data_IF_044122531566
#
_entry.id   IF_044122531566
#
_cell.length_a   1.000
_cell.length_b   1.000
_cell.length_c   1.000
_cell.angle_alpha   90.00
_cell.angle_beta   90.00
_cell.angle_gamma   90.00
#
_symmetry.space_group_name_H-M   'P 1'
#
loop_
_entity.id
_entity.type
_entity.pdbx_description
1 polymer ?
#
# COMPACT_ATOMS: atom_id res chain seq x y z
N UNK A 1 -2.65 17.24 -5.50
CA UNK A 1 -2.78 16.83 -6.09
C UNK A 1 -2.03 15.47 -6.85
N UNK A 2 -2.45 14.53 -7.75
CA UNK A 2 -1.90 13.64 -8.17
C UNK A 2 -1.67 14.34 -9.42
N UNK A 3 -0.09 14.24 -10.15
CA UNK A 3 0.04 14.92 -11.42
C UNK A 3 -0.67 13.22 -12.54
N UNK A 4 -0.56 14.48 -13.67
CA UNK A 4 -1.02 13.43 -15.15
C UNK A 4 -0.03 12.33 -15.12
N UNK A 5 1.19 12.74 -15.08
CA UNK A 5 2.30 11.96 -15.53
C UNK A 5 3.04 10.70 -14.25
N UNK A 6 2.05 10.97 -13.53
CA UNK A 6 2.90 9.80 -12.08
C UNK A 6 1.95 8.67 -12.34
N UNK A 7 2.32 7.61 -12.60
CA UNK A 7 1.97 6.36 -12.38
C UNK A 7 1.02 6.11 -11.58
N UNK A 8 -0.17 5.49 -11.19
CA UNK A 8 -0.65 5.53 -10.05
C UNK A 8 -0.66 3.58 -10.23
N UNK A 9 0.00 2.52 -9.47
CA UNK A 9 -0.11 1.27 -9.07
C UNK A 9 -0.30 0.75 -7.59
N UNK A 10 -1.37 -0.25 -7.86
CA UNK A 10 -1.98 -0.68 -7.20
C UNK A 10 -1.38 -2.15 -6.51
N UNK A 11 -1.76 -1.92 -5.33
CA UNK A 11 -0.77 -3.65 -4.55
C UNK A 11 -2.13 -4.47 -4.87
N UNK A 12 -1.63 -5.70 -5.09
CA UNK A 12 -2.20 -6.80 -4.86
C UNK A 12 -3.46 -6.74 -4.34
N UNK A 13 -1.99 -7.01 -3.08
CA UNK A 13 -3.14 -6.98 -1.42
C UNK A 13 -4.28 -5.91 -1.27
N UNK A 14 -3.90 -4.56 -1.86
CA UNK A 14 -4.75 -3.39 -1.69
C UNK A 14 -6.22 -3.71 -3.10
N UNK A 15 -5.91 -4.56 -4.00
CA UNK A 15 -7.33 -4.72 -4.72
C UNK A 15 -7.93 -6.12 -3.98
N UNK A 16 -7.34 -6.90 -3.52
CA UNK A 16 -8.22 -7.96 -2.66
C UNK A 16 -9.01 -7.57 -1.67
N UNK A 17 -8.14 -6.75 -0.76
CA UNK A 17 -8.96 -6.13 0.40
C UNK A 17 -9.98 -5.31 -0.20
N UNK A 18 -10.09 -4.44 -1.21
CA UNK A 18 -11.14 -3.89 -1.67
C UNK A 18 -12.14 -4.92 -2.41
N UNK A 19 -11.76 -5.62 -3.02
CA UNK A 19 -12.84 -6.69 -3.58
C UNK A 19 -13.76 -7.28 -2.33
N UNK A 20 -12.67 -8.07 -1.24
CA UNK A 20 -13.66 -8.55 -0.42
C UNK A 20 -14.26 -8.06 0.71
N UNK A 21 -14.49 -6.49 0.65
CA UNK A 21 -15.80 -5.89 0.98
C UNK A 21 -16.92 -5.72 0.04
N UNK A 22 -16.91 -6.46 -0.89
CA UNK A 22 -17.85 -6.26 -1.65
C UNK A 22 -18.91 -7.87 -1.51
N UNK A 23 -20.27 -7.64 -1.74
CA UNK A 23 -21.32 -8.26 -1.54
C UNK A 23 -22.05 -8.95 -2.67
N UNK A 24 -21.85 -8.25 -3.48
CA UNK A 24 -23.00 -9.11 -4.66
C UNK A 24 -22.09 -8.80 -5.99
N UNK A 25 -22.36 -9.90 -6.71
CA UNK A 25 -21.68 -10.17 -8.21
C UNK A 25 -21.53 -9.06 -8.69
N UNK A 26 -22.88 -7.98 -9.01
CA UNK A 26 -23.02 -6.83 -9.59
C UNK A 26 -22.21 -6.09 -9.09
N UNK A 27 -21.78 -5.92 -8.05
CA UNK A 27 -21.12 -4.55 -7.29
C UNK A 27 -19.32 -5.19 -7.45
N UNK A 28 -19.24 -6.26 -7.48
CA UNK A 28 -17.85 -7.28 -7.63
C UNK A 28 -17.57 -6.83 -8.65
N UNK A 29 -18.18 -6.90 -9.99
CA UNK A 29 -17.93 -7.28 -11.59
C UNK A 29 -17.77 -5.03 -11.89
N UNK A 30 -18.50 -4.09 -10.97
CA UNK A 30 -17.84 -3.03 -11.29
C UNK A 30 -16.85 -2.72 -10.66
N UNK A 31 -16.36 -3.27 -9.34
CA UNK A 31 -15.08 -2.64 -8.62
C UNK A 31 -14.13 -3.58 -9.62
N UNK A 32 -14.11 -4.39 -10.41
CA UNK A 32 -13.38 -5.28 -11.38
C UNK A 32 -12.64 -3.76 -12.14
N UNK A 33 -14.12 -3.56 -12.66
CA UNK A 33 -14.40 -2.72 -14.17
C UNK A 33 -13.52 -1.00 -13.60
N UNK A 34 -13.78 -0.62 -12.63
CA UNK A 34 -13.00 0.05 -12.15
C UNK A 34 -11.55 0.13 -12.02
N UNK A 35 -10.86 -0.82 -11.59
CA UNK A 35 -9.81 -1.46 -11.06
C UNK A 35 -8.96 -1.29 -12.41
N UNK A 36 -9.52 -1.96 -13.34
CA UNK A 36 -8.94 -2.25 -14.87
C UNK A 36 -8.37 -1.45 -15.22
N UNK A 37 -8.59 -0.08 -14.88
CA UNK A 37 -7.88 1.34 -15.34
C UNK A 37 -6.81 1.22 -14.66
N UNK A 38 -6.33 0.77 -13.64
CA UNK A 38 -5.00 0.72 -12.91
C UNK A 38 -4.02 0.01 -13.12
N UNK A 39 -3.05 -0.13 -13.20
CA UNK A 39 -1.85 -0.97 -13.10
C UNK A 39 -1.78 -1.56 -11.63
N UNK A 40 -2.05 -2.88 -11.54
CA UNK A 40 -1.46 -3.49 -10.41
C UNK A 40 -0.41 -4.39 -10.43
N UNK A 41 0.76 -4.01 -9.26
CA UNK A 41 1.73 -5.01 -8.87
C UNK A 41 1.54 -5.60 -7.75
N UNK A 42 2.23 -6.71 -8.14
CA UNK A 42 2.00 -8.09 -6.96
C UNK A 42 3.37 -8.25 -6.23
N UNK A 43 3.24 -8.77 -5.02
CA UNK A 43 4.60 -8.95 -4.35
C UNK A 43 5.21 -10.14 -4.95
N UNK A 44 6.93 -9.82 -4.64
CA UNK A 44 7.25 -10.55 -4.63
C UNK A 44 8.05 -11.11 -4.00
N UNK A 45 9.44 -12.14 -3.90
CA UNK A 45 10.34 -12.59 -3.27
C UNK A 45 11.01 -10.77 -2.15
N UNK A 46 11.57 -10.65 -2.86
CA UNK A 46 12.19 -8.98 -2.09
C UNK A 46 11.05 -8.34 -1.53
N UNK A 47 10.18 -7.95 -1.74
CA UNK A 47 8.82 -7.67 -1.01
C UNK A 47 8.33 -8.02 0.27
N UNK A 48 8.16 -9.18 0.05
CA UNK A 48 8.78 -10.23 1.04
C UNK A 48 9.15 -10.03 2.86
N UNK A 49 10.53 -10.21 2.14
CA UNK A 49 11.73 -9.95 2.89
C UNK A 49 11.65 -8.56 3.88
N UNK A 50 11.36 -7.82 2.52
CA UNK A 50 10.89 -6.45 3.30
C UNK A 50 10.32 -6.45 4.21
N UNK A 51 8.64 -6.66 4.08
CA UNK A 51 7.33 -7.18 5.25
C UNK A 51 8.02 -7.35 6.13
N UNK A 52 9.35 -8.27 6.29
CA UNK A 52 9.31 -9.19 7.46
C UNK A 52 10.57 -7.94 8.20
N UNK A 53 11.42 -7.09 7.54
CA UNK A 53 12.02 -6.48 8.39
C UNK A 53 10.95 -5.41 8.87
N UNK A 54 10.04 -5.09 8.42
CA UNK A 54 9.32 -3.64 8.53
C UNK A 54 8.79 -4.32 9.84
N UNK A 55 8.31 -5.16 9.89
CA UNK A 55 7.67 -6.14 10.95
C UNK A 55 8.40 -6.01 12.48
N UNK A 56 9.57 -6.16 12.05
CA UNK A 56 10.81 -6.90 12.93
C UNK A 56 11.31 -5.38 13.77
N UNK A 57 11.19 -4.48 12.59
CA UNK A 57 11.92 -3.09 13.13
C UNK A 57 10.76 -2.25 14.27
N UNK A 58 9.43 -2.90 13.58
CA UNK A 58 8.74 -2.18 14.45
C UNK A 58 8.25 -2.86 15.89
N UNK A 59 8.19 -4.24 15.66
CA UNK A 59 8.47 -4.84 17.16
C UNK A 59 9.34 -4.46 17.93
N UNK A 60 10.34 -4.37 17.54
CA UNK A 60 11.76 -4.15 18.50
C UNK A 60 11.31 -2.98 19.22
N UNK A 61 10.72 -1.83 18.43
CA UNK A 61 9.82 -0.35 19.12
C UNK A 61 8.60 0.09 19.60
N UNK A 62 8.50 -1.22 20.04
CA UNK A 62 7.01 -1.78 20.61
C UNK A 62 6.10 -1.22 19.50
N UNK A 63 6.17 -1.04 18.23
CA UNK A 63 4.94 -0.36 17.10
C UNK A 63 4.62 -1.89 16.69
N UNK A 64 3.08 -1.76 16.82
CA UNK A 64 2.54 -3.38 16.09
C UNK A 64 2.45 -2.82 14.47
N UNK A 65 2.74 -3.20 13.95
CA UNK A 65 2.26 -3.11 12.34
C UNK A 65 1.39 -4.42 11.63
N UNK A 66 0.49 -4.67 11.03
CA UNK A 66 0.34 -5.55 10.47
C UNK A 66 1.16 -5.92 9.41
N UNK A 67 0.75 -7.06 8.69
CA UNK A 67 1.70 -7.56 7.98
C UNK A 67 1.16 -7.27 6.63
N UNK A 68 0.14 -7.08 6.96
CA UNK A 68 -0.64 -6.50 5.06
C UNK A 68 -0.14 -4.68 5.06
N UNK A 69 -0.10 -3.88 6.25
CA UNK A 69 0.64 -2.81 6.11
C UNK A 69 2.08 -3.01 5.59
N UNK A 70 2.58 -3.78 6.23
CA UNK A 70 4.29 -3.92 6.04
C UNK A 70 4.67 -4.20 4.61
N UNK A 71 3.51 -5.21 3.84
CA UNK A 71 3.92 -5.75 2.62
C UNK A 71 3.76 -4.26 1.60
N UNK A 72 2.70 -3.58 1.97
CA UNK A 72 2.39 -2.28 1.12
C UNK A 72 3.38 -1.47 1.32
N UNK A 73 4.23 -1.36 2.27
CA UNK A 73 5.14 -0.47 2.59
C UNK A 73 6.35 -0.84 1.87
N UNK A 74 6.56 -2.09 2.15
CA UNK A 74 7.69 -2.76 1.53
C UNK A 74 7.56 -3.05 -0.26
N UNK A 75 6.71 -2.96 -0.62
CA UNK A 75 6.05 -2.74 -2.17
C UNK A 75 6.43 -1.35 -2.79
N UNK A 76 6.06 -0.16 -1.64
CA UNK A 76 6.30 0.65 -1.93
C UNK A 76 7.38 1.61 -2.18
N UNK A 77 7.97 1.01 -1.03
CA UNK A 77 10.23 1.49 -1.30
C UNK A 77 10.49 0.97 -2.41
N UNK A 78 10.44 -0.49 -2.68
CA UNK A 78 10.97 -1.68 -3.74
C UNK A 78 10.65 -0.66 -5.18
N UNK A 79 9.45 -0.19 -5.24
CA UNK A 79 9.21 0.46 -6.33
C UNK A 79 9.69 1.55 -6.25
N UNK A 80 10.50 2.36 -5.50
CA UNK A 80 10.36 3.69 -4.92
C UNK A 80 9.69 5.05 -5.28
N UNK A 81 8.64 3.96 -4.71
CA UNK A 81 7.54 5.32 -5.05
C UNK A 81 6.66 6.04 -3.57
N UNK A 82 5.27 6.62 -3.84
CA UNK A 82 5.11 7.52 -2.95
C UNK A 82 3.93 6.66 -2.36
N UNK A 83 3.57 6.40 -0.65
CA UNK A 83 2.56 6.37 -0.85
C UNK A 83 1.31 6.80 -0.98
N UNK A 84 0.19 6.92 -1.39
CA UNK A 84 -0.92 7.24 -1.14
C UNK A 84 -2.03 6.97 -0.27
N UNK A 85 -1.85 7.64 1.20
CA UNK A 85 -2.65 7.06 2.01
C UNK A 85 -3.20 8.18 2.82
N UNK A 86 -4.36 7.91 3.88
CA UNK A 86 -4.87 8.54 4.65
C UNK A 86 -4.92 7.99 6.09
N UNK A 87 -4.43 7.24 6.14
CA UNK A 87 -4.19 6.22 7.43
C UNK A 87 -3.11 6.82 8.33
N UNK A 88 -3.29 6.98 8.92
CA UNK A 88 -1.83 7.30 10.36
C UNK A 88 -0.93 6.36 10.68
N UNK A 89 -1.23 5.15 10.40
CA UNK A 89 -0.35 3.60 10.99
C UNK A 89 0.53 3.93 10.21
N UNK A 90 0.55 4.41 8.12
CA UNK A 90 1.51 4.35 7.73
C UNK A 90 2.77 5.78 8.27
N UNK A 91 2.20 6.40 8.31
CA UNK A 91 2.99 7.65 9.06
C UNK A 91 4.00 7.43 10.42
N UNK A 92 3.32 6.38 11.14
CA UNK A 92 3.70 5.74 11.95
C UNK A 92 5.31 4.84 11.31
N UNK A 93 5.27 3.91 10.53
CA UNK A 93 5.87 3.40 9.76
C UNK A 93 6.80 4.32 9.08
N UNK A 94 6.42 5.31 8.22
CA UNK A 94 7.45 5.66 7.37
C UNK A 94 8.51 6.41 8.64
N UNK A 95 8.02 6.80 9.70
CA UNK A 95 9.35 6.85 10.73
C UNK A 95 10.08 5.63 11.23
N UNK A 96 9.96 4.90 10.82
CA UNK A 96 10.99 3.70 11.10
C UNK A 96 11.78 2.86 9.77
N UNK A 97 11.02 3.35 8.79
CA UNK A 97 11.73 2.12 7.43
C UNK A 97 11.69 3.69 6.57
N UNK A 98 12.34 3.61 5.34
CA UNK A 98 12.57 4.42 4.17
C UNK A 98 11.11 4.49 3.49
N UNK A 99 9.87 4.49 4.06
CA UNK A 99 8.77 4.56 3.42
C UNK A 99 8.19 6.24 3.52
N UNK A 100 8.08 6.37 2.44
CA UNK A 100 7.77 7.93 1.55
C UNK A 100 6.30 8.12 1.68
N UNK A 101 5.59 9.28 2.02
CA UNK A 101 4.27 8.87 1.55
C UNK A 101 4.29 10.37 0.53
N UNK A 102 3.06 10.12 0.09
CA UNK A 102 2.68 11.53 -0.70
C UNK A 102 1.96 12.75 0.24
N UNK A 103 2.31 13.84 -0.35
CA UNK A 103 2.01 14.76 0.92
C UNK A 103 1.13 15.60 -0.10
N UNK A 104 0.02 15.54 0.50
CA UNK A 104 -1.39 16.06 -0.13
C UNK A 104 -1.11 18.17 0.28
N UNK A 105 -1.95 19.06 -0.13
CA UNK A 105 -1.53 20.15 -0.29
C UNK A 105 -1.80 20.19 1.09
N UNK A 106 -1.53 21.53 1.70
CA UNK A 106 -1.52 21.98 2.78
C UNK A 106 -2.87 23.45 2.76
N UNK A 107 -3.68 23.37 3.76
CA UNK A 107 -4.64 24.69 3.54
C UNK A 107 -4.08 25.87 4.57
#
# INVERSE_FOLDING_TARGET
MIKDDWPLVIPGIVLQEFLTGVTSDKSFQKGLDVLSGFNVNYADYEDHLMAARICSQCHKKGIQSSSIDAIIAAMTINLNGRLLTVDNDFKTISKICHLKLFQFASR
#
